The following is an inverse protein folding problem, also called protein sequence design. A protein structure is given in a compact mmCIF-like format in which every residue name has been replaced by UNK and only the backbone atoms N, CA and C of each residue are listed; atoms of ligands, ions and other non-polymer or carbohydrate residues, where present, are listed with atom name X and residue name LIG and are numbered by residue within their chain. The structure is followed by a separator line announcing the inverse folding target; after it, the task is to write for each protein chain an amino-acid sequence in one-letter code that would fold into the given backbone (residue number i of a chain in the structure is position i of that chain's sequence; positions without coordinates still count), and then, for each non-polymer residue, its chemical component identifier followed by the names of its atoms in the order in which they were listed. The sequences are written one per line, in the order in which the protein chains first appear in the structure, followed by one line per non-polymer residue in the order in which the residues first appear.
data_IF_906872025710
#
_entry.id   IF_906872025710
#
_cell.length_a   1.000
_cell.length_b   1.000
_cell.length_c   1.000
_cell.angle_alpha   90.00
_cell.angle_beta   90.00
_cell.angle_gamma   90.00
#
_symmetry.space_group_name_H-M   'P 1'
#
loop_
_entity.id
_entity.type
_entity.pdbx_description
1 polymer ?
#
# COMPACT_ATOMS: atom_id res chain seq x y z
N UNK A 1 -3.88 -11.18 -4.40
CA UNK A 1 -2.56 -12.14 -3.69
C UNK A 1 -1.85 -12.04 -5.09
N UNK A 2 -1.50 -11.78 -5.81
CA UNK A 2 0.58 -11.80 -6.71
C UNK A 2 1.09 -10.20 -6.27
N UNK A 3 0.30 -9.30 -5.53
CA UNK A 3 0.97 -8.07 -4.81
C UNK A 3 1.14 -7.80 -4.21
N UNK A 4 1.01 -8.65 -2.73
CA UNK A 4 1.73 -8.74 -1.64
C UNK A 4 2.84 -9.60 -1.12
N UNK A 5 2.83 -10.69 -2.21
CA UNK A 5 4.01 -10.95 -2.41
C UNK A 5 5.38 -10.41 -3.70
N UNK A 6 4.90 -9.41 -4.12
CA UNK A 6 5.77 -8.62 -4.62
C UNK A 6 6.21 -7.75 -3.92
N UNK A 7 5.82 -7.25 -2.85
CA UNK A 7 6.06 -6.39 -1.50
C UNK A 7 6.91 -7.31 -0.66
N UNK A 8 6.84 -8.39 -0.21
CA UNK A 8 7.84 -9.45 0.16
C UNK A 8 9.08 -9.80 -0.11
N UNK A 9 8.35 -9.80 -1.51
CA UNK A 9 10.22 -10.01 -2.31
C UNK A 9 10.81 -9.18 -2.56
N UNK A 10 10.17 -7.36 -2.70
CA UNK A 10 11.14 -6.51 -2.81
C UNK A 10 11.68 -5.78 -1.72
N UNK A 11 10.81 -6.11 -0.23
CA UNK A 11 11.79 -6.28 0.99
C UNK A 11 12.83 -6.97 1.18
N UNK A 12 12.78 -8.77 0.42
CA UNK A 12 14.27 -9.36 0.69
C UNK A 12 14.89 -8.91 0.15
N UNK A 13 14.98 -8.42 -1.53
CA UNK A 13 15.74 -7.87 -2.38
C UNK A 13 16.51 -6.45 -1.85
N UNK A 14 15.64 -5.86 -1.20
CA UNK A 14 16.66 -5.02 -1.06
C UNK A 14 17.56 -5.32 0.74
N UNK A 15 16.71 -6.06 1.50
CA UNK A 15 17.68 -6.85 2.53
C UNK A 15 18.62 -7.44 2.89
N UNK A 16 18.95 -8.14 1.33
CA UNK A 16 20.20 -8.91 0.51
C UNK A 16 21.17 -8.15 -0.66
N UNK A 17 20.62 -7.37 -0.74
CA UNK A 17 21.47 -6.74 -2.37
C UNK A 17 21.87 -5.14 -2.07
N UNK A 18 21.07 -4.76 -0.62
CA UNK A 18 21.16 -2.98 -0.39
C UNK A 18 21.49 -2.71 1.67
N UNK A 19 21.54 -4.39 1.68
CA UNK A 19 21.50 -3.93 3.38
C UNK A 19 20.10 -3.10 3.80
N UNK A 20 19.18 -2.72 3.35
CA UNK A 20 18.30 -1.83 4.16
C UNK A 20 16.94 -2.85 4.15
N UNK A 21 16.58 -2.78 5.57
CA UNK A 21 15.37 -3.08 6.05
C UNK A 21 14.38 -2.30 6.27
N UNK A 22 13.19 -2.48 5.98
CA UNK A 22 12.06 -1.62 5.91
C UNK A 22 11.05 -2.34 7.30
N UNK A 23 10.77 -1.63 8.28
CA UNK A 23 9.76 -1.83 8.96
C UNK A 23 8.65 -2.67 8.94
N UNK A 24 8.56 -4.15 9.36
CA UNK A 24 7.47 -4.65 9.19
C UNK A 24 5.83 -3.69 9.14
N UNK A 25 5.51 -2.91 9.69
CA UNK A 25 4.49 -1.43 9.80
C UNK A 25 4.58 -0.52 8.36
N UNK A 26 5.89 -0.58 7.72
CA UNK A 26 6.14 0.26 6.55
C UNK A 26 5.55 -0.72 5.11
N UNK A 27 5.79 -1.54 5.15
CA UNK A 27 5.30 -2.95 4.11
C UNK A 27 3.86 -3.01 4.41
N UNK A 28 3.36 -3.24 5.56
CA UNK A 28 1.86 -3.43 5.70
C UNK A 28 0.76 -2.08 5.61
N UNK A 29 2.08 -0.93 5.61
CA UNK A 29 1.00 0.38 4.97
C UNK A 29 1.19 0.70 3.65
N UNK A 30 2.33 0.21 2.63
CA UNK A 30 2.44 0.15 1.71
C UNK A 30 0.99 -0.78 1.04
N UNK A 31 1.08 -2.09 1.24
CA UNK A 31 0.52 -2.94 0.98
C UNK A 31 -1.17 -2.11 1.08
N UNK A 32 -1.39 -2.10 2.23
CA UNK A 32 -3.05 -1.03 2.64
C UNK A 32 -3.14 -0.13 1.64
N UNK A 33 -2.28 0.79 1.11
CA UNK A 33 -2.62 1.97 0.48
C UNK A 33 -2.61 1.68 -1.20
N UNK A 34 -1.76 0.91 -1.60
CA UNK A 34 -1.61 0.16 -2.83
C UNK A 34 -3.30 -0.70 -3.11
N UNK A 35 -3.82 -1.31 -1.88
CA UNK A 35 -5.29 -1.92 -2.24
C UNK A 35 -6.07 -0.77 -2.24
N UNK A 36 -6.47 0.23 -1.46
CA UNK A 36 -7.04 1.29 -0.94
C UNK A 36 -7.21 2.08 -2.35
N UNK A 37 -5.70 2.81 -2.57
CA UNK A 37 -5.81 3.36 -4.12
C UNK A 37 -6.13 2.47 -5.27
N UNK A 38 -6.26 1.20 -5.45
CA UNK A 38 -7.12 0.34 -6.84
C UNK A 38 -8.13 0.52 -6.55
N UNK A 39 -8.95 0.02 -5.26
CA UNK A 39 -9.96 0.07 -4.75
C UNK A 39 -10.61 1.56 -5.38
N UNK A 40 -9.98 2.70 -5.24
CA UNK A 40 -10.72 3.83 -5.55
C UNK A 40 -10.90 3.77 -7.23
N UNK A 41 -10.10 3.43 -7.68
CA UNK A 41 -10.04 3.16 -8.90
C UNK A 41 -11.22 2.54 -10.26
N UNK A 42 -12.21 1.51 -9.10
CA UNK A 42 -12.80 1.34 -10.24
C UNK A 42 -13.95 1.85 -9.20
N UNK A 43 -15.12 1.86 -9.86
CA UNK A 43 -16.51 3.05 -9.40
C UNK A 43 -17.11 1.57 -8.11
N UNK A 44 -16.93 0.21 -8.63
CA UNK A 44 -18.15 -0.60 -8.12
C UNK A 44 -17.15 -0.82 -6.69
N UNK A 45 -16.00 -0.80 -6.68
CA UNK A 45 -15.17 -1.22 -5.65
C UNK A 45 -14.64 0.43 -4.49
N UNK A 46 -14.83 1.17 -5.19
CA UNK A 46 -14.97 2.43 -4.51
C UNK A 46 -16.33 2.67 -3.53
N UNK A 47 -16.95 2.43 -4.06
CA UNK A 47 -18.20 2.33 -3.13
C UNK A 47 -18.20 1.60 -2.33
N UNK A 48 -17.87 0.25 -2.47
CA UNK A 48 -17.55 -0.67 -1.55
C UNK A 48 -16.80 -0.41 -0.53
N UNK A 49 -15.71 0.24 -0.74
CA UNK A 49 -14.62 0.81 0.39
C UNK A 49 -14.90 1.85 0.99
N UNK A 50 -16.07 2.98 0.75
CA UNK A 50 -16.76 3.36 1.43
C UNK A 50 -17.82 3.20 2.75
N UNK A 51 -17.95 1.91 2.45
CA UNK A 51 -18.94 1.38 3.12
C UNK A 51 -18.45 0.61 4.22
N UNK A 52 -16.52 0.35 3.63
CA UNK A 52 -15.66 -0.35 4.87
C UNK A 52 -15.29 0.62 5.52
N UNK A 53 -15.77 2.10 5.64
CA UNK A 53 -15.40 2.95 6.81
C UNK A 53 -13.44 2.97 6.99
N UNK A 54 -12.74 2.41 5.35
CA UNK A 54 -11.45 2.26 5.60
C UNK A 54 -10.92 3.23 4.94
N UNK A 55 -10.42 4.03 6.15
CA UNK A 55 -9.37 5.12 5.65
C UNK A 55 -9.11 5.63 4.29
N UNK A 56 -9.69 7.50 5.06
CA UNK A 56 -10.15 8.35 3.95
C UNK A 56 -9.06 8.50 3.26
N UNK A 57 -8.82 7.93 1.69
CA UNK A 57 -8.53 8.36 0.83
C UNK A 57 -7.67 9.75 0.56
N UNK A 58 -8.35 10.39 0.97
CA UNK A 58 -7.60 11.94 0.65
C UNK A 58 -6.65 12.27 1.79
N UNK A 59 -6.31 11.61 2.72
CA UNK A 59 -5.08 11.67 3.95
C UNK A 59 -4.21 11.26 3.44
N UNK A 60 -4.00 10.64 2.47
CA UNK A 60 -2.58 9.37 1.81
C UNK A 60 -1.91 9.61 0.86
N UNK A 61 -3.01 10.54 -0.13
CA UNK A 61 -2.23 10.81 -1.22
C UNK A 61 -1.21 12.25 -1.04
N UNK A 62 -1.84 13.09 -0.07
CA UNK A 62 -0.72 13.73 0.33
C UNK A 62 0.69 13.91 1.24
N UNK A 63 0.47 12.62 1.53
CA UNK A 63 2.02 12.26 2.34
C UNK A 63 3.17 12.03 1.26
N UNK A 64 2.52 11.41 0.29
CA UNK A 64 3.55 11.01 -0.95
C UNK A 64 4.23 11.90 -2.03
N UNK A 65 3.52 12.82 -1.66
CA UNK A 65 3.78 14.51 -2.53
C UNK A 65 5.23 15.28 -2.01
N UNK A 66 5.30 14.87 -0.42
CA UNK A 66 6.72 15.38 -0.07
C UNK A 66 7.69 14.50 -0.06
N UNK A 67 8.66 14.19 -0.54
CA UNK A 67 9.67 13.34 -1.03
C UNK A 67 9.68 13.99 -2.59
#
# INVERSE_FOLDING_TARGET
MARSLYYVWQEWNMRIFQGKQRTVGAIVRMIIQEVVFRGTLTAKLAKKMESLNFYSSRIYYMDYKIV
#
